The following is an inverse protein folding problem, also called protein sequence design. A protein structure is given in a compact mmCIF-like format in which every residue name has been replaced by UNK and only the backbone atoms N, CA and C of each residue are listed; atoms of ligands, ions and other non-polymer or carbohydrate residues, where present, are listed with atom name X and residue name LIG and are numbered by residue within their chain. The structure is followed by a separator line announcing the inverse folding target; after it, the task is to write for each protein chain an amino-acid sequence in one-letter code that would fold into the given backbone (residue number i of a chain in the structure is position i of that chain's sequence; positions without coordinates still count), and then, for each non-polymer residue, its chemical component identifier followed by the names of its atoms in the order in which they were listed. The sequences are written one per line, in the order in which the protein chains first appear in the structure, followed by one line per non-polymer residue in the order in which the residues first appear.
data_IF_475714125705
#
_entry.id   IF_475714125705
#
_cell.length_a   1.000
_cell.length_b   1.000
_cell.length_c   1.000
_cell.angle_alpha   90.00
_cell.angle_beta   90.00
_cell.angle_gamma   90.00
#
_symmetry.space_group_name_H-M   'P 1'
#
loop_
_entity.id
_entity.type
_entity.pdbx_description
1 polymer ?
#
# COMPACT_ATOMS: atom_id res chain seq x y z
N UNK A 1 27.20 24.83 -11.70
CA UNK A 1 26.48 26.08 -11.81
C UNK A 1 25.03 25.40 -13.17
N UNK A 2 24.17 25.87 -12.87
CA UNK A 2 22.46 25.20 -13.88
C UNK A 2 23.12 26.04 -15.29
N UNK A 3 23.17 24.95 -16.34
CA UNK A 3 23.18 25.35 -17.42
C UNK A 3 22.62 26.24 -18.58
N UNK A 4 21.33 26.83 -17.40
CA UNK A 4 20.37 27.96 -17.86
C UNK A 4 19.45 27.11 -18.48
N UNK A 5 18.55 27.97 -18.89
CA UNK A 5 17.54 27.18 -19.93
C UNK A 5 17.63 26.69 -21.04
N UNK A 6 17.53 25.35 -20.91
CA UNK A 6 17.87 25.07 -22.84
C UNK A 6 16.42 24.82 -23.75
N UNK A 7 16.40 25.73 -24.83
CA UNK A 7 15.50 26.70 -25.73
C UNK A 7 15.45 24.93 -26.68
N UNK A 8 13.80 24.45 -26.12
CA UNK A 8 13.28 23.36 -27.30
C UNK A 8 12.03 23.28 -27.25
N UNK A 9 11.94 24.72 -28.44
CA UNK A 9 10.29 24.49 -29.29
C UNK A 9 9.41 23.14 -29.27
N UNK A 10 10.07 22.20 -29.52
CA UNK A 10 9.38 20.77 -29.78
C UNK A 10 9.37 20.29 -28.04
N UNK A 11 9.35 20.92 -27.19
CA UNK A 11 9.39 20.11 -25.85
C UNK A 11 8.36 21.23 -25.19
N UNK A 12 8.79 22.32 -25.09
CA UNK A 12 8.53 24.09 -24.50
C UNK A 12 6.82 23.94 -25.12
N UNK A 13 6.54 24.33 -25.97
CA UNK A 13 5.84 25.08 -27.03
C UNK A 13 4.64 23.40 -27.10
N UNK A 14 3.15 23.99 -26.07
CA UNK A 14 2.40 23.22 -25.82
C UNK A 14 1.09 22.92 -27.07
N UNK A 15 1.39 22.15 -27.87
CA UNK A 15 0.39 22.03 -29.07
C UNK A 15 -0.75 20.69 -28.86
N UNK A 16 -1.65 20.63 -29.37
CA UNK A 16 -2.52 19.40 -29.12
C UNK A 16 -1.79 17.84 -28.50
N UNK A 17 -0.86 18.06 -30.14
CA UNK A 17 -0.19 16.77 -30.26
C UNK A 17 0.74 16.40 -29.39
N UNK A 18 1.68 17.43 -29.04
CA UNK A 18 2.91 17.29 -28.06
C UNK A 18 1.87 17.27 -26.50
N UNK A 19 0.73 17.20 -26.31
CA UNK A 19 0.49 17.01 -24.94
C UNK A 19 -0.22 15.86 -25.18
N UNK A 20 -0.81 15.00 -26.28
CA UNK A 20 -0.89 13.64 -26.38
C UNK A 20 0.11 13.20 -26.54
N UNK A 21 1.07 13.39 -26.83
CA UNK A 21 2.52 12.57 -26.99
C UNK A 21 3.19 12.71 -25.05
N UNK A 22 3.72 13.86 -24.63
CA UNK A 22 3.60 13.93 -23.67
C UNK A 22 3.01 13.12 -22.30
N UNK A 23 1.96 13.29 -22.29
CA UNK A 23 0.61 11.86 -21.86
C UNK A 23 1.46 11.01 -21.99
N UNK A 24 1.42 9.78 -22.77
CA UNK A 24 2.03 8.95 -23.04
C UNK A 24 3.29 8.08 -22.38
N UNK A 25 4.52 9.45 -22.34
CA UNK A 25 5.57 9.49 -21.83
C UNK A 25 5.29 9.21 -20.36
N UNK A 26 4.25 10.32 -20.14
CA UNK A 26 4.20 10.08 -18.57
C UNK A 26 3.87 8.65 -17.66
N UNK A 27 2.62 8.27 -18.86
CA UNK A 27 2.25 6.95 -18.41
C UNK A 27 3.36 5.72 -18.69
N UNK A 28 3.96 5.59 -19.54
CA UNK A 28 5.30 4.93 -19.46
C UNK A 28 6.31 4.78 -18.51
N UNK A 29 6.61 5.71 -18.30
CA UNK A 29 7.42 5.94 -17.19
C UNK A 29 6.90 6.47 -15.69
N UNK A 30 5.67 6.38 -15.32
CA UNK A 30 4.42 6.11 -14.11
C UNK A 30 4.62 4.31 -14.40
N UNK A 31 4.70 3.66 -15.63
CA UNK A 31 4.35 2.48 -15.34
C UNK A 31 5.81 1.41 -14.91
N UNK A 32 7.13 2.20 -15.40
CA UNK A 32 8.66 1.98 -15.27
C UNK A 32 8.95 2.36 -13.47
N UNK A 33 8.44 3.05 -13.14
CA UNK A 33 8.67 3.85 -11.41
C UNK A 33 7.71 2.42 -10.71
N UNK A 34 6.31 2.58 -11.26
CA UNK A 34 5.93 1.24 -10.41
C UNK A 34 6.29 -0.15 -10.40
N UNK A 35 6.98 -0.48 -11.37
CA UNK A 35 7.23 -1.79 -11.77
C UNK A 35 8.81 -2.39 -10.88
N UNK A 36 9.96 -0.49 -10.72
CA UNK A 36 11.16 -0.96 -9.71
C UNK A 36 10.54 -0.76 -8.38
N UNK A 37 9.17 -0.35 -7.66
CA UNK A 37 9.51 0.09 -6.64
C UNK A 37 8.58 -1.61 -5.79
N UNK A 38 8.13 -2.15 -7.18
CA UNK A 38 7.70 -3.42 -6.54
C UNK A 38 8.65 -4.76 -7.25
N UNK A 39 9.71 -4.24 -6.88
CA UNK A 39 10.65 -5.08 -6.93
C UNK A 39 10.75 -6.60 -8.09
N UNK A 40 10.34 -5.70 -9.37
CA UNK A 40 10.69 -6.15 -10.75
C UNK A 40 11.37 -5.08 -11.44
N UNK A 41 12.97 -5.72 -11.33
CA UNK A 41 13.76 -4.53 -11.74
C UNK A 41 14.33 -5.01 -13.36
N UNK A 42 13.52 -5.30 -14.23
CA UNK A 42 14.05 -6.45 -15.13
C UNK A 42 13.80 -5.14 -16.72
N UNK A 43 13.23 -4.20 -16.53
CA UNK A 43 13.11 -3.47 -17.75
C UNK A 43 13.94 -1.66 -17.74
N UNK A 44 13.91 -1.17 -17.08
CA UNK A 44 13.93 0.38 -16.89
C UNK A 44 15.48 0.67 -16.48
N UNK A 45 16.27 0.14 -15.84
CA UNK A 45 17.68 0.31 -15.44
C UNK A 45 18.80 -0.40 -14.44
N UNK A 46 20.16 -0.91 -15.50
CA UNK A 46 21.09 -1.68 -15.22
C UNK A 46 21.46 -1.18 -14.16
N UNK A 47 21.47 -0.51 -13.09
CA UNK A 47 22.50 -0.03 -11.96
C UNK A 47 21.71 0.60 -10.49
N UNK A 48 20.54 0.10 -10.62
CA UNK A 48 19.89 0.81 -9.28
C UNK A 48 19.83 -0.23 -7.94
N UNK A 49 19.64 0.25 -6.66
CA UNK A 49 19.23 -0.56 -6.15
C UNK A 49 17.91 -1.04 -5.65
N UNK A 50 17.88 -1.88 -4.53
CA UNK A 50 16.49 -2.86 -4.99
C UNK A 50 15.30 -2.10 -4.09
N UNK A 51 14.59 -1.35 -4.75
CA UNK A 51 14.01 -0.02 -4.81
C UNK A 51 12.48 -0.54 -4.05
N UNK A 52 12.17 -2.14 -4.25
CA UNK A 52 11.45 -2.31 -2.90
C UNK A 52 11.24 -2.55 -1.62
N UNK A 53 12.38 -2.07 -1.60
CA UNK A 53 12.56 -1.79 0.25
C UNK A 53 11.87 -1.02 0.82
N UNK A 54 11.30 0.17 0.02
CA UNK A 54 10.60 0.99 0.40
C UNK A 54 9.08 0.42 0.61
N UNK A 55 8.82 -0.56 0.34
CA UNK A 55 7.22 -1.10 0.44
C UNK A 55 7.75 -2.52 1.02
N UNK A 56 8.47 -2.49 2.14
CA UNK A 56 8.34 -4.27 2.56
C UNK A 56 6.89 -4.55 3.12
N UNK A 57 7.49 -6.26 2.86
CA UNK A 57 6.12 -7.13 3.29
C UNK A 57 6.71 -7.76 4.26
N UNK A 58 6.08 -8.63 5.45
CA UNK A 58 6.45 -9.65 6.26
C UNK A 58 5.35 -10.41 6.20
N UNK A 59 5.52 -11.99 6.64
CA UNK A 59 4.54 -12.81 7.23
C UNK A 59 4.97 -13.23 8.57
N UNK A 60 4.10 -13.30 9.48
CA UNK A 60 3.95 -13.69 10.54
C UNK A 60 2.75 -15.19 11.15
N UNK A 61 3.26 -16.09 10.98
CA UNK A 61 2.94 -17.56 11.19
C UNK A 61 2.41 -18.19 9.97
N UNK A 62 1.91 -19.23 9.92
CA UNK A 62 1.57 -19.86 9.37
C UNK A 62 0.18 -19.41 8.24
N UNK A 63 0.12 -19.68 6.86
CA UNK A 63 -0.75 -19.40 6.14
C UNK A 63 -1.99 -18.34 6.70
N UNK A 64 -1.57 -17.34 6.54
CA UNK A 64 -2.34 -15.99 7.39
C UNK A 64 -3.45 -15.39 6.39
N UNK A 65 -4.43 -15.52 7.31
CA UNK A 65 -5.59 -14.46 6.36
C UNK A 65 -5.98 -13.43 6.77
N UNK A 66 -5.40 -12.37 7.50
CA UNK A 66 -5.27 -11.19 7.85
C UNK A 66 -3.95 -10.29 7.82
N UNK A 67 -4.21 -9.15 7.02
CA UNK A 67 -3.62 -8.29 6.51
C UNK A 67 -3.54 -6.75 7.34
N UNK A 68 -2.20 -6.22 7.50
CA UNK A 68 -1.93 -4.86 7.98
C UNK A 68 -1.24 -4.19 7.36
N UNK A 69 -2.03 -2.46 6.85
CA UNK A 69 -1.20 -2.16 5.84
C UNK A 69 -0.86 -0.77 6.56
N UNK A 70 0.20 0.03 6.54
CA UNK A 70 0.57 1.31 7.02
C UNK A 70 1.24 2.02 6.14
N UNK A 71 0.90 3.31 6.26
CA UNK A 71 1.95 4.33 5.87
C UNK A 71 2.47 5.15 6.43
N UNK A 72 3.88 5.72 5.96
CA UNK A 72 4.00 6.90 7.14
C UNK A 72 4.72 6.84 8.44
N UNK A 73 3.99 7.32 9.72
CA UNK A 73 4.68 7.08 11.06
C UNK A 73 3.48 6.41 11.62
N UNK A 74 2.45 5.54 10.83
CA UNK A 74 1.47 4.77 11.43
C UNK A 74 2.33 2.91 11.60
N UNK A 75 2.90 3.12 10.51
CA UNK A 75 3.83 1.97 10.33
C UNK A 75 4.58 2.12 11.82
N UNK A 76 5.15 2.90 12.28
CA UNK A 76 5.88 2.35 13.23
C UNK A 76 4.69 2.17 14.91
N UNK A 77 4.04 3.02 15.07
CA UNK A 77 2.81 2.87 15.60
C UNK A 77 2.50 1.14 15.60
N UNK A 78 1.97 1.46 14.79
CA UNK A 78 1.42 0.03 14.18
C UNK A 78 2.36 -1.38 14.66
N UNK A 79 3.61 -1.59 14.54
CA UNK A 79 4.38 -2.31 14.88
C UNK A 79 4.43 -2.41 16.56
N UNK A 80 4.84 -1.00 17.07
CA UNK A 80 5.07 -1.16 18.14
C UNK A 80 3.36 -1.63 19.15
N UNK A 81 2.37 -1.02 19.02
CA UNK A 81 1.01 -1.82 18.86
C UNK A 81 0.61 -3.74 18.95
N UNK A 82 1.65 -4.20 17.72
CA UNK A 82 1.54 -5.69 17.79
C UNK A 82 2.28 -6.53 18.39
N UNK A 83 3.79 -5.77 18.93
CA UNK A 83 4.47 -5.64 20.20
C UNK A 83 4.14 -5.83 21.22
N UNK A 84 2.58 -5.18 21.93
CA UNK A 84 2.27 -4.99 22.88
C UNK A 84 1.05 -5.60 23.22
N UNK A 85 0.42 -5.85 21.71
CA UNK A 85 -0.64 -7.28 21.80
C UNK A 85 -0.27 -8.52 21.73
N UNK A 86 0.74 -9.12 21.63
CA UNK A 86 1.69 -10.26 21.62
C UNK A 86 2.26 -10.64 23.42
N UNK A 87 2.50 -9.46 23.74
CA UNK A 87 2.74 -9.38 24.60
C UNK A 87 1.86 -10.21 26.35
N UNK A 88 0.10 -9.85 25.36
CA UNK A 88 -0.80 -9.84 26.38
C UNK A 88 -1.81 -11.47 25.88
N UNK A 89 -1.67 -11.83 24.54
CA UNK A 89 -2.21 -12.92 23.97
C UNK A 89 -1.42 -13.17 22.51
N UNK A 90 -2.00 -14.79 22.35
CA UNK A 90 -1.23 -15.09 21.02
C UNK A 90 -2.00 -14.49 19.74
N UNK A 91 -1.25 -13.95 18.96
CA UNK A 91 -1.46 -13.61 18.13
C UNK A 91 -2.21 -14.27 16.38
N UNK A 92 -3.13 -14.10 16.09
CA UNK A 92 -3.48 -14.74 14.78
C UNK A 92 -2.75 -14.09 13.45
N UNK A 93 -2.33 -15.44 12.49
CA UNK A 93 -1.32 -15.62 11.43
C UNK A 93 -1.47 -14.00 10.60
N UNK A 94 -0.62 -13.10 10.60
CA UNK A 94 -0.88 -12.29 9.48
C UNK A 94 0.03 -12.11 8.90
N UNK A 95 -0.15 -11.01 7.52
CA UNK A 95 1.12 -10.12 7.05
C UNK A 95 0.91 -9.10 7.02
N UNK A 96 1.85 -8.25 6.89
CA UNK A 96 2.58 -7.11 7.34
C UNK A 96 2.99 -5.93 6.34
N UNK A 97 2.27 -5.19 5.77
CA UNK A 97 3.06 -4.14 4.93
C UNK A 97 3.32 -2.99 4.77
N UNK A 98 4.19 -2.47 4.64
CA UNK A 98 4.31 -1.06 4.57
C UNK A 98 4.50 0.00 3.13
N UNK A 99 3.66 0.85 3.18
CA UNK A 99 3.52 1.43 1.94
C UNK A 99 4.34 2.86 2.68
N UNK A 100 5.60 2.67 1.46
CA UNK A 100 6.46 3.83 1.53
C UNK A 100 6.87 4.68 0.00
N UNK A 101 5.52 4.43 -0.66
CA UNK A 101 5.41 4.80 -2.12
C UNK A 101 3.76 4.64 -2.41
N UNK A 102 3.35 5.59 -2.02
CA UNK A 102 1.79 5.98 -2.18
C UNK A 102 1.45 6.31 -3.67
N UNK A 103 2.60 6.77 -4.93
CA UNK A 103 2.16 7.29 -6.29
C UNK A 103 3.62 7.10 -6.72
N UNK A 104 3.83 6.31 -7.62
CA UNK A 104 2.68 5.56 -8.27
C UNK A 104 2.64 4.22 -7.12
N UNK A 105 1.42 3.68 -6.64
CA UNK A 105 0.97 2.59 -5.85
C UNK A 105 1.95 1.40 -6.23
N UNK A 106 2.38 0.67 -5.52
CA UNK A 106 3.14 -0.48 -6.16
C UNK A 106 2.13 -1.82 -6.47
N UNK A 107 1.13 -1.70 -7.35
CA UNK A 107 0.40 -2.52 -7.51
C UNK A 107 0.61 -3.90 -7.85
N UNK A 108 1.55 -4.57 -7.85
CA UNK A 108 1.81 -5.51 -8.07
C UNK A 108 2.39 -6.70 -6.90
N UNK A 109 3.02 -5.40 -6.02
CA UNK A 109 3.26 -6.17 -4.58
C UNK A 109 2.23 -5.92 -3.27
N UNK A 110 1.37 -5.16 -4.05
CA UNK A 110 0.70 -5.23 -2.92
C UNK A 110 -0.80 -6.35 -3.29
N UNK A 111 -0.85 -6.63 -4.84
CA UNK A 111 -1.66 -7.14 -5.41
C UNK A 111 -1.30 -9.12 -4.21
N UNK A 112 0.29 -9.25 -4.73
CA UNK A 112 0.98 -10.37 -4.07
C UNK A 112 0.30 -10.25 -2.62
N UNK A 113 0.53 -9.48 -1.92
CA UNK A 113 0.53 -8.96 -0.29
C UNK A 113 -1.19 -9.47 -0.30
N UNK A 114 -2.29 -9.08 -0.54
CA UNK A 114 -3.65 -9.55 -0.42
C UNK A 114 -3.89 -11.06 -1.08
N UNK A 115 -3.28 -11.57 -1.80
CA UNK A 115 -3.46 -12.95 -2.14
C UNK A 115 -3.81 -14.01 -1.11
N UNK A 116 -4.62 -14.50 -0.76
CA UNK A 116 -5.53 -15.40 0.31
C UNK A 116 -5.27 -15.20 1.61
N UNK A 117 -5.40 -13.48 1.40
CA UNK A 117 -6.47 -12.59 2.65
C UNK A 117 -7.35 -12.72 2.83
N UNK A 118 -8.36 -12.74 3.87
CA UNK A 118 -9.60 -12.89 3.70
C UNK A 118 -10.32 -11.06 4.14
N UNK A 119 -9.56 -10.53 4.83
CA UNK A 119 -9.41 -9.11 5.01
C UNK A 119 -8.38 -8.15 5.45
N UNK A 120 -7.98 -7.06 5.38
CA UNK A 120 -6.86 -5.98 5.55
C UNK A 120 -7.39 -4.74 6.48
N UNK A 121 -6.89 -4.39 6.99
CA UNK A 121 -6.86 -3.02 7.85
C UNK A 121 -5.95 -2.28 7.39
N UNK A 122 -6.02 -0.75 7.31
CA UNK A 122 -5.59 0.21 7.05
C UNK A 122 -5.20 0.90 7.76
N UNK A 123 -4.01 1.75 8.46
CA UNK A 123 -3.51 2.88 9.12
C UNK A 123 -2.74 3.96 8.28
N UNK A 124 -3.11 4.69 7.99
CA UNK A 124 -2.75 5.85 7.25
C UNK A 124 -3.25 6.39 7.72
N UNK A 125 -2.72 8.34 7.78
CA UNK A 125 -2.86 9.52 8.14
C UNK A 125 -3.87 10.32 7.46
N UNK A 126 -4.39 11.55 7.26
CA UNK A 126 -5.33 12.23 6.84
C UNK A 126 -6.39 11.64 6.11
N UNK A 127 -5.57 11.69 4.74
CA UNK A 127 -6.49 11.09 3.66
C UNK A 127 -6.45 9.49 3.34
N UNK A 128 -7.75 9.16 2.74
CA UNK A 128 -7.78 7.37 2.48
C UNK A 128 -7.04 6.86 1.05
N UNK A 129 -5.79 7.63 1.05
CA UNK A 129 -4.70 7.13 -0.34
C UNK A 129 -4.52 5.70 -0.29
N UNK A 130 -3.98 5.09 0.69
CA UNK A 130 -3.36 3.52 0.74
C UNK A 130 -5.03 3.08 0.79
N UNK A 131 -5.77 3.54 1.16
CA UNK A 131 -7.10 2.32 1.08
C UNK A 131 -7.72 2.34 0.05
N UNK A 132 -7.59 3.64 -0.51
CA UNK A 132 -8.85 3.59 -1.84
C UNK A 132 -7.78 2.88 -2.60
N UNK A 133 -6.36 2.57 -2.97
CA UNK A 133 -5.36 1.80 -4.02
C UNK A 133 -5.96 0.22 -3.49
N UNK A 134 -6.08 -0.32 -2.38
CA UNK A 134 -6.18 -1.43 -2.52
C UNK A 134 -8.23 -1.59 -2.21
N UNK A 135 -8.87 -0.83 -2.36
CA UNK A 135 -10.42 -1.15 -3.00
C UNK A 135 -9.84 -0.76 -4.00
N UNK A 136 -9.03 -0.44 -5.10
CA UNK A 136 -9.15 -0.18 -6.64
C UNK A 136 -8.47 -1.67 -6.83
N UNK A 137 -7.50 -2.15 -6.17
CA UNK A 137 -7.19 -3.72 -6.47
C UNK A 137 -7.95 -4.85 -5.79
N UNK A 138 -8.64 -4.98 -4.68
CA UNK A 138 -9.52 -5.72 -4.29
C UNK A 138 -10.59 -5.96 -5.62
N UNK A 139 -11.10 -4.61 -6.22
CA UNK A 139 -11.97 -4.89 -7.23
C UNK A 139 -11.79 -5.08 -8.70
N UNK A 140 -10.24 -5.22 -8.71
CA UNK A 140 -10.17 -5.37 -9.89
C UNK A 140 -9.66 -7.30 -9.85
N UNK A 141 -9.58 -7.58 -8.14
CA UNK A 141 -9.37 -8.64 -8.19
C UNK A 141 -10.51 -9.71 -8.57
N UNK A 142 -12.13 -9.33 -7.89
CA UNK A 142 -12.88 -9.86 -8.19
C UNK A 142 -13.71 -9.94 -9.43
N UNK A 143 -13.16 -8.55 -10.58
CA UNK A 143 -13.90 -8.65 -12.05
C UNK A 143 -12.30 -10.12 -12.56
N UNK A 144 -11.51 -10.38 -12.22
CA UNK A 144 -10.96 -11.60 -12.30
C UNK A 144 -11.43 -13.02 -11.61
N UNK A 145 -11.91 -13.29 -10.97
CA UNK A 145 -12.74 -13.64 -10.80
C UNK A 145 -12.01 -14.82 -8.94
N UNK A 146 -11.92 -13.82 -8.32
CA UNK A 146 -11.14 -14.26 -7.24
C UNK A 146 -11.54 -13.33 -6.63
N UNK A 147 -11.50 -14.57 -4.95
CA UNK A 147 -12.29 -14.69 -3.85
C UNK A 147 -11.77 -12.42 -3.30
N UNK A 148 -12.76 -11.70 -2.76
CA UNK A 148 -12.75 -10.50 -2.43
C UNK A 148 -12.22 -10.29 -0.82
N UNK A 149 -11.02 -9.67 -0.93
CA UNK A 149 -10.58 -9.29 0.32
C UNK A 149 -11.14 -7.70 1.00
N UNK A 150 -11.50 -8.55 2.03
CA UNK A 150 -12.39 -7.17 2.88
C UNK A 150 -11.17 -5.88 3.59
N UNK A 151 -11.55 -5.36 2.90
CA UNK A 151 -10.70 -3.94 3.25
C UNK A 151 -11.54 -2.87 4.16
N UNK A 152 -10.60 -3.05 5.90
CA UNK A 152 -10.94 -2.58 6.65
C UNK A 152 -10.45 -1.50 6.59
N UNK A 153 -10.63 -0.26 7.44
CA UNK A 153 -10.01 0.97 6.99
C UNK A 153 -11.30 2.27 7.48
N UNK A 154 -10.76 3.82 7.29
CA UNK A 154 -11.14 5.06 7.77
C UNK A 154 -13.11 5.12 6.99
N UNK A 155 -13.35 4.35 5.77
CA UNK A 155 -14.25 3.76 4.86
C UNK A 155 -15.40 3.49 5.53
N UNK A 156 -14.61 2.08 6.16
CA UNK A 156 -15.42 1.42 7.30
C UNK A 156 -15.77 1.62 8.53
N UNK A 157 -14.91 2.61 9.12
CA UNK A 157 -14.75 3.24 10.50
C UNK A 157 -14.06 2.38 11.67
N UNK A 158 -13.30 1.65 10.96
CA UNK A 158 -12.36 0.70 11.57
C UNK A 158 -11.05 1.57 11.70
N UNK A 159 -10.69 2.54 11.52
CA UNK A 159 -9.74 3.54 11.56
C UNK A 159 -10.10 5.00 11.69
N UNK A 160 -9.23 5.42 12.22
CA UNK A 160 -9.41 7.04 12.28
C UNK A 160 -10.12 7.88 11.44
N UNK A 161 -10.52 9.00 11.55
CA UNK A 161 -11.40 9.53 10.15
C UNK A 161 -10.79 10.91 10.31
N UNK A 162 -10.17 11.45 11.26
CA UNK A 162 -8.93 12.56 11.52
C UNK A 162 -8.00 13.04 12.58
N UNK A 163 -7.26 13.66 12.35
CA UNK A 163 -6.41 13.95 13.40
C UNK A 163 -5.10 12.56 13.08
N UNK A 164 -4.12 12.80 13.84
CA UNK A 164 -2.55 11.92 13.84
C UNK A 164 -3.32 10.66 14.39
N UNK A 165 -2.33 9.31 14.07
CA UNK A 165 -2.60 7.96 14.46
C UNK A 165 -1.79 8.10 16.15
N UNK A 166 -2.10 7.29 16.93
CA UNK A 166 -1.14 6.29 18.31
C UNK A 166 -1.16 5.25 18.08
N UNK A 167 -0.05 5.03 19.24
CA UNK A 167 0.25 3.19 19.34
C UNK A 167 -1.15 3.04 20.07
N UNK A 168 -1.85 3.80 21.25
CA UNK A 168 -2.65 3.42 21.68
C UNK A 168 -4.06 3.15 20.75
N UNK A 169 -4.40 4.25 20.19
CA UNK A 169 -5.46 4.30 18.72
C UNK A 169 -5.56 2.98 18.22
N UNK A 170 -4.06 2.81 17.62
CA UNK A 170 -4.01 1.46 16.72
C UNK A 170 -4.38 -0.17 17.16
N UNK A 171 -3.53 0.30 18.74
CA UNK A 171 -3.61 -0.99 19.63
C UNK A 171 -4.86 -1.56 19.94
N UNK A 172 -5.93 -0.48 20.38
CA UNK A 172 -7.52 -0.83 20.30
C UNK A 172 -8.12 -1.35 19.13
N UNK A 173 -7.88 -1.05 18.30
CA UNK A 173 -8.54 -1.27 16.51
C UNK A 173 -8.01 -2.34 16.08
N UNK A 174 -6.19 -2.72 16.06
CA UNK A 174 -6.12 -4.41 16.16
C UNK A 174 -6.66 -5.30 16.84
N UNK A 175 -6.63 -4.32 18.08
CA UNK A 175 -7.15 -5.79 19.32
C UNK A 175 -8.50 -6.33 18.60
N UNK A 176 -9.50 -5.18 18.19
CA UNK A 176 -10.77 -5.39 17.47
C UNK A 176 -10.53 -6.14 16.25
N UNK A 177 -9.69 -5.64 15.82
CA UNK A 177 -10.06 -5.94 14.16
C UNK A 177 -9.97 -7.52 14.42
N UNK A 178 -8.54 -8.52 15.21
CA UNK A 178 -8.38 -9.59 15.41
C UNK A 178 -9.27 -10.48 15.69
N UNK A 179 -10.38 -10.00 17.20
CA UNK A 179 -11.21 -10.19 17.90
C UNK A 179 -12.79 -10.65 16.99
N UNK A 180 -12.88 -9.67 16.02
CA UNK A 180 -14.23 -9.66 15.24
C UNK A 180 -13.60 -10.88 14.30
N UNK A 181 -12.91 -11.24 13.90
CA UNK A 181 -12.32 -12.16 13.04
C UNK A 181 -12.89 -13.89 13.63
N UNK A 182 -12.56 -13.63 15.09
CA UNK A 182 -12.90 -15.09 15.46
C UNK A 182 -14.28 -15.60 15.96
N UNK A 183 -14.85 -14.45 16.13
CA UNK A 183 -16.44 -14.41 16.55
C UNK A 183 -17.28 -14.47 15.00
N UNK A 184 -16.90 -14.05 13.61
CA UNK A 184 -17.25 -14.30 12.28
C UNK A 184 -17.58 -15.87 12.27
N UNK A 185 -16.29 -16.64 12.94
CA UNK A 185 -16.18 -18.48 12.59
C UNK A 185 -17.15 -19.17 13.42
N UNK A 186 -17.73 -18.28 14.35
CA UNK A 186 -18.83 -19.88 15.08
C UNK A 186 -19.88 -19.30 14.46
#
# INVERSE_FOLDING_TARGET
PADGFVKDDSKWVIFPARAYRGHLEIQERLACIEEEFSGNSSSCSSEHEDLSLFNPAIECGDAPRFGIVCGGVSTAYALEALEFLSQRAALPSYRFMQIGTPFPFPDKAASAFLEGLERVIVFEELDHVIEDELVRLVGLHAMRGLSPTRVCGRRSGDARAAGENSVEDIFERLERFFTRAELEEE
#
